data_IF_356912845361
#
_entry.id   IF_356912845361
#
_cell.length_a   1.000
_cell.length_b   1.000
_cell.length_c   1.000
_cell.angle_alpha   90.00
_cell.angle_beta   90.00
_cell.angle_gamma   90.00
#
_symmetry.space_group_name_H-M   'P 1'
#
loop_
_entity.id
_entity.type
_entity.pdbx_description
1 polymer ?
#
# COMPACT_ATOMS: atom_id res chain seq x y z
N UNK A 1 18.38 -9.15 5.91
CA UNK A 1 18.27 -7.64 7.11
C UNK A 1 17.07 -7.07 7.68
N UNK A 2 16.68 -6.27 8.39
CA UNK A 2 15.97 -5.55 8.62
C UNK A 2 15.14 -4.79 7.17
N UNK A 3 13.85 -4.87 6.97
CA UNK A 3 13.00 -4.23 5.10
C UNK A 3 12.40 -2.86 5.78
N UNK A 4 12.96 -1.51 4.97
CA UNK A 4 12.03 -0.49 5.56
C UNK A 4 11.06 -0.57 3.90
N UNK A 5 9.68 -0.08 4.39
CA UNK A 5 8.74 -0.33 2.78
C UNK A 5 8.13 0.53 2.60
N UNK A 6 8.39 1.43 1.26
CA UNK A 6 7.54 2.55 0.96
C UNK A 6 6.51 1.91 -0.01
N UNK A 7 5.06 3.16 0.27
CA UNK A 7 4.13 2.19 -0.94
C UNK A 7 3.76 3.38 -1.24
N UNK A 8 3.88 3.27 -2.29
CA UNK A 8 3.63 4.76 -2.85
C UNK A 8 2.11 4.59 -3.65
N UNK A 9 0.93 4.82 -3.71
CA UNK A 9 -0.16 4.82 -4.15
C UNK A 9 -0.01 4.95 -5.42
N UNK A 10 0.12 5.68 -6.15
CA UNK A 10 0.62 6.18 -7.56
C UNK A 10 0.94 4.81 -8.57
N UNK A 11 1.56 4.41 -7.73
CA UNK A 11 1.89 2.80 -8.53
C UNK A 11 0.84 1.39 -8.64
N UNK A 12 -0.10 1.99 -7.86
CA UNK A 12 -1.54 0.94 -8.25
C UNK A 12 -2.11 1.45 -9.23
N UNK A 13 -2.89 0.91 -9.68
CA UNK A 13 -4.17 1.15 -10.90
C UNK A 13 -4.92 1.65 -10.23
N UNK A 14 -5.64 2.52 -11.25
CA UNK A 14 -6.36 4.31 -11.01
C UNK A 14 -7.58 3.50 -10.61
N UNK A 15 -8.16 2.17 -11.20
CA UNK A 15 -9.24 1.51 -10.69
C UNK A 15 -9.32 1.08 -9.11
N UNK A 16 -7.87 1.09 -8.74
CA UNK A 16 -8.19 0.60 -7.20
C UNK A 16 -7.99 1.80 -6.35
N UNK A 17 -6.69 3.28 -6.39
CA UNK A 17 -6.22 3.61 -6.37
C UNK A 17 -6.78 5.09 -6.42
N UNK A 18 -7.71 5.50 -7.50
CA UNK A 18 -8.09 7.09 -8.17
C UNK A 18 -7.71 8.37 -7.19
N UNK A 19 -7.54 7.93 -5.76
CA UNK A 19 -7.08 9.28 -4.94
C UNK A 19 -5.60 9.01 -4.65
N UNK A 20 -5.10 9.82 -6.09
CA UNK A 20 -3.74 10.60 -6.22
C UNK A 20 -3.53 11.23 -7.01
N UNK A 21 -2.58 11.87 -7.49
CA UNK A 21 -2.33 13.26 -7.80
C UNK A 21 -2.05 13.28 -9.21
N UNK A 22 -1.07 11.67 -9.24
CA UNK A 22 -0.77 11.16 -10.83
C UNK A 22 -1.02 9.83 -10.69
N UNK A 23 -1.94 9.74 -12.21
CA UNK A 23 -2.60 8.57 -12.36
C UNK A 23 -2.02 7.83 -13.72
N UNK A 24 -1.37 6.73 -13.42
CA UNK A 24 -1.15 5.66 -14.26
C UNK A 24 -1.88 4.38 -14.83
N UNK A 25 -2.22 4.39 -15.85
CA UNK A 25 -2.53 3.09 -16.56
C UNK A 25 -1.90 1.89 -16.61
N UNK A 26 -2.52 0.92 -16.11
CA UNK A 26 -2.09 -0.67 -15.95
C UNK A 26 -0.95 -0.56 -14.47
N UNK A 27 -0.96 0.11 -13.63
CA UNK A 27 -0.68 -0.27 -12.39
C UNK A 27 -0.98 -1.48 -11.83
N UNK A 28 -0.21 -1.79 -10.70
CA UNK A 28 -0.63 -2.91 -9.61
C UNK A 28 -2.15 -2.88 -9.02
N UNK A 29 -2.87 -4.27 -9.27
CA UNK A 29 -4.03 -4.20 -8.19
C UNK A 29 -3.93 -4.37 -6.79
N UNK A 30 -4.83 -4.29 -6.15
CA UNK A 30 -4.39 -4.03 -4.65
C UNK A 30 -4.06 -5.73 -4.19
N UNK A 31 -4.76 -6.65 -4.69
CA UNK A 31 -4.24 -7.93 -4.06
C UNK A 31 -3.10 -7.98 -4.44
N UNK A 32 -2.45 -8.00 -5.57
CA UNK A 32 -0.94 -7.52 -5.65
C UNK A 32 -0.27 -7.35 -4.81
N UNK A 33 -0.39 -6.07 -4.07
CA UNK A 33 0.61 -5.17 -3.24
C UNK A 33 0.46 -6.37 -2.02
N UNK A 34 -0.78 -6.08 -1.77
CA UNK A 34 -0.88 -7.17 -0.29
C UNK A 34 -0.37 -8.85 -0.67
N UNK A 35 0.04 -9.57 -1.73
CA UNK A 35 0.95 -10.58 -1.97
C UNK A 35 1.63 -10.46 -1.16
N UNK A 36 2.38 -8.75 -1.87
CA UNK A 36 3.98 -8.37 -2.38
C UNK A 36 3.93 -8.46 -0.93
N UNK A 37 3.82 -7.38 -0.33
CA UNK A 37 3.51 -7.25 1.32
C UNK A 37 3.85 -8.53 2.00
N UNK A 38 3.25 -9.47 1.80
CA UNK A 38 3.21 -11.03 2.41
C UNK A 38 3.97 -11.66 1.89
N UNK A 39 4.84 -11.24 0.89
CA UNK A 39 5.89 -11.99 0.63
C UNK A 39 7.22 -11.66 0.86
N UNK A 40 7.56 -10.49 1.50
CA UNK A 40 8.84 -9.49 1.60
C UNK A 40 9.24 -10.81 2.85
N UNK A 41 10.56 -10.63 2.40
CA UNK A 41 11.75 -11.41 3.16
C UNK A 41 12.28 -11.10 4.17
N UNK A 42 11.79 -11.20 5.28
CA UNK A 42 12.86 -10.86 6.78
C UNK A 42 11.64 -9.73 7.92
N UNK A 43 12.14 -9.00 8.57
CA UNK A 43 11.55 -8.43 9.37
C UNK A 43 11.17 -6.98 8.30
N UNK A 44 10.39 -6.01 8.50
CA UNK A 44 9.96 -4.99 8.33
C UNK A 44 10.06 -4.01 9.38
N UNK A 45 11.19 -3.42 9.76
CA UNK A 45 11.74 -2.51 10.66
C UNK A 45 10.69 -1.06 10.57
N UNK A 46 10.31 -0.37 9.46
CA UNK A 46 9.61 0.61 8.81
C UNK A 46 8.64 0.69 7.69
N UNK A 47 7.62 1.22 7.66
CA UNK A 47 6.96 1.50 6.27
C UNK A 47 6.27 2.79 6.29
N UNK A 48 6.12 3.52 5.31
CA UNK A 48 5.27 4.64 5.02
C UNK A 48 3.99 4.45 3.91
N UNK A 49 3.36 4.82 3.82
CA UNK A 49 2.53 4.54 2.61
C UNK A 49 1.82 6.06 1.98
N UNK A 50 2.09 6.45 1.03
CA UNK A 50 2.42 7.75 0.52
C UNK A 50 1.45 8.36 -0.88
N UNK A 51 1.20 9.64 -1.18
CA UNK A 51 0.95 9.69 -2.43
C UNK A 51 -0.95 9.97 -2.29
N UNK A 52 -1.60 9.84 -0.88
CA UNK A 52 -2.70 9.89 -1.13
C UNK A 52 -3.59 10.90 -0.89
N UNK A 53 -4.31 11.34 -1.73
CA UNK A 53 -5.03 12.63 -2.03
C UNK A 53 -6.47 12.46 -1.38
N UNK A 54 -6.76 13.27 -0.85
CA UNK A 54 -8.32 13.02 -0.35
C UNK A 54 -9.18 13.98 -1.50
N UNK A 55 -8.54 14.87 -1.91
CA UNK A 55 -9.01 16.03 -3.19
C UNK A 55 -9.21 15.14 -4.19
N UNK A 56 -8.60 13.88 -4.53
CA UNK A 56 -8.84 13.00 -5.75
C UNK A 56 -9.96 11.89 -5.18
N UNK A 57 -9.93 11.61 -4.43
CA UNK A 57 -10.56 10.39 -3.62
C UNK A 57 -12.18 10.56 -3.89
N UNK A 58 -12.68 10.96 -4.87
CA UNK A 58 -14.18 11.32 -4.99
C UNK A 58 -15.18 10.37 -5.02
N UNK A 59 -14.93 9.29 -4.79
CA UNK A 59 -15.38 8.01 -4.60
C UNK A 59 -15.11 7.30 -3.25
N UNK A 60 -14.26 7.66 -2.58
CA UNK A 60 -14.02 7.12 -1.01
C UNK A 60 -13.13 5.64 -1.50
N UNK A 61 -13.01 5.35 -2.00
CA UNK A 61 -12.33 3.72 -2.33
C UNK A 61 -10.71 3.94 -1.80
N UNK A 62 -9.96 4.94 -2.14
CA UNK A 62 -8.63 5.30 -1.67
C UNK A 62 -8.10 4.90 -0.46
N UNK A 63 -8.86 5.91 0.49
CA UNK A 63 -8.91 5.84 1.77
C UNK A 63 -9.09 4.75 2.87
N UNK A 64 -9.85 4.09 2.29
CA UNK A 64 -10.05 2.20 2.74
C UNK A 64 -9.21 1.13 2.29
N UNK A 65 -8.31 1.74 1.07
CA UNK A 65 -7.69 0.98 0.66
C UNK A 65 -6.13 1.29 1.39
N UNK A 66 -5.77 2.74 1.94
CA UNK A 66 -4.73 2.82 2.54
C UNK A 66 -4.80 2.07 4.12
N UNK A 67 -5.58 2.23 4.55
CA UNK A 67 -5.92 1.57 6.02
C UNK A 67 -5.98 0.51 5.73
N UNK A 68 -6.34 -0.41 4.87
CA UNK A 68 -6.10 -1.59 4.21
C UNK A 68 -4.44 -2.03 4.72
N UNK A 69 -3.95 -1.11 3.37
CA UNK A 69 -2.42 -1.87 3.31
C UNK A 69 -1.56 -1.62 4.81
N UNK A 70 -2.01 0.08 5.41
CA UNK A 70 -1.24 -0.34 6.58
C UNK A 70 -1.37 -1.52 7.82
N UNK A 71 -3.14 -1.73 7.99
CA UNK A 71 -2.99 -3.25 8.64
C UNK A 71 -2.37 -4.47 7.65
N UNK A 72 -2.17 -4.86 6.75
CA UNK A 72 -1.40 -5.89 6.26
C UNK A 72 -0.21 -5.76 6.46
N UNK A 73 0.86 -4.68 6.48
CA UNK A 73 1.98 -4.15 7.09
C UNK A 73 2.40 -4.72 8.06
N UNK A 74 1.35 -3.88 9.42
CA UNK A 74 1.46 -4.05 10.30
C UNK A 74 1.07 -5.50 10.87
N UNK A 75 0.54 -6.19 9.86
CA UNK A 75 0.48 -7.52 10.85
C UNK A 75 1.60 -8.15 10.30
N UNK A 76 2.24 -7.81 9.41
CA UNK A 76 3.54 -8.62 8.76
C UNK A 76 4.55 -8.24 10.01
N UNK A 77 4.72 -7.01 10.51
CA UNK A 77 5.57 -6.47 11.37
C UNK A 77 5.56 -6.92 12.48
N UNK A 78 4.47 -7.87 12.79
CA UNK A 78 4.13 -8.55 14.36
C UNK A 78 4.52 -10.22 13.94
N UNK A 79 3.98 -10.15 13.16
CA UNK A 79 4.76 -11.79 12.94
C UNK A 79 6.05 -11.98 12.80
N UNK A 80 6.64 -11.11 12.28
CA UNK A 80 8.47 -11.27 11.70
C UNK A 80 9.05 -11.09 13.48
N UNK A 81 8.18 -10.46 14.38
CA UNK A 81 9.12 -10.50 15.98
C UNK A 81 8.71 -12.00 16.84
N UNK A 82 7.56 -12.82 16.19
CA UNK A 82 8.30 -13.95 17.10
C UNK A 82 8.65 -14.79 16.64
#
# INVERSE_FOLDING_TARGET
GPIYLSIDLDGLDPAFAPGVSHREAGGLTAREVIGLIQSLPGPIAGADIVEYNPSQDGCGITAPLCAKLVKEVAARMIETQA
#
